data_IF_415837576776
#
_entry.id   IF_415837576776
#
_cell.length_a   1.000
_cell.length_b   1.000
_cell.length_c   1.000
_cell.angle_alpha   90.00
_cell.angle_beta   90.00
_cell.angle_gamma   90.00
#
_symmetry.space_group_name_H-M   'P 1'
#
loop_
_entity.id
_entity.type
_entity.pdbx_description
1 polymer ?
#
# COMPACT_ATOMS: atom_id res chain seq x y z
N UNK A 1 -5.89 19.88 19.24
CA UNK A 1 -6.37 19.15 18.27
C UNK A 1 -6.53 17.55 18.64
N UNK A 2 -7.96 17.55 19.01
CA UNK A 2 -8.47 16.39 19.47
C UNK A 2 -8.70 15.33 17.94
N UNK A 3 -7.58 14.84 17.55
CA UNK A 3 -7.31 14.40 15.88
C UNK A 3 -7.82 13.10 16.09
N UNK A 4 -9.52 12.69 15.70
CA UNK A 4 -10.16 11.30 15.94
C UNK A 4 -9.66 10.61 15.10
N UNK A 5 -9.39 9.60 14.60
CA UNK A 5 -8.97 8.57 13.99
C UNK A 5 -9.77 7.91 13.28
N UNK A 6 -10.56 8.42 12.60
CA UNK A 6 -11.50 7.35 11.75
C UNK A 6 -11.07 5.83 11.32
N UNK A 7 -12.20 4.70 12.08
CA UNK A 7 -11.86 3.27 10.94
C UNK A 7 -10.07 3.12 11.77
N UNK A 8 -9.84 3.17 13.83
CA UNK A 8 -8.85 3.20 14.60
C UNK A 8 -8.53 1.60 14.47
N UNK A 9 -9.38 0.73 14.35
CA UNK A 9 -9.42 -0.41 14.12
C UNK A 9 -8.53 -1.21 12.66
N UNK A 10 -9.00 -0.72 11.45
CA UNK A 10 -8.39 -0.66 10.48
C UNK A 10 -7.28 -0.24 10.45
N UNK A 11 -6.65 1.02 10.89
CA UNK A 11 -5.87 1.71 10.72
C UNK A 11 -4.13 0.88 11.55
N UNK A 12 -5.05 0.38 12.49
CA UNK A 12 -3.82 0.11 13.62
C UNK A 12 -3.44 -1.52 12.86
N UNK A 13 -4.07 -2.13 12.22
CA UNK A 13 -4.20 -3.44 11.77
C UNK A 13 -3.24 -3.05 9.66
N UNK A 14 -3.41 -1.81 9.49
CA UNK A 14 -2.72 -1.57 8.07
C UNK A 14 -1.21 -1.33 8.65
N UNK A 15 -0.96 -0.68 9.64
CA UNK A 15 -0.11 -0.47 10.52
C UNK A 15 1.17 -1.28 10.96
N UNK A 16 0.16 -2.36 11.40
CA UNK A 16 1.18 -3.43 11.78
C UNK A 16 1.55 -4.39 10.72
N UNK A 17 0.77 -4.47 9.75
CA UNK A 17 1.66 -5.18 8.36
C UNK A 17 2.60 -4.19 7.77
N UNK A 18 2.17 -2.91 7.92
CA UNK A 18 3.76 -2.28 7.46
C UNK A 18 4.94 -2.02 8.30
N UNK A 19 4.65 -2.60 9.79
CA UNK A 19 5.76 -2.54 10.38
C UNK A 19 6.49 -3.78 10.52
N UNK A 20 5.24 -4.80 10.25
CA UNK A 20 5.91 -5.97 9.95
C UNK A 20 7.03 -6.23 8.76
N UNK A 21 6.55 -5.59 7.28
CA UNK A 21 7.26 -5.63 6.15
C UNK A 21 8.81 -4.93 6.87
N UNK A 22 8.67 -3.48 7.34
CA UNK A 22 9.70 -2.99 7.86
C UNK A 22 10.79 -3.59 8.44
N UNK A 23 10.29 -4.48 9.27
CA UNK A 23 10.80 -5.13 10.67
C UNK A 23 11.82 -6.36 9.84
N UNK A 24 11.12 -6.96 8.60
CA UNK A 24 11.40 -8.28 8.17
C UNK A 24 12.67 -8.18 6.90
N UNK A 25 12.29 -7.04 6.43
CA UNK A 25 12.90 -6.19 4.92
C UNK A 25 14.08 -5.47 5.15
N UNK A 26 14.05 -4.71 6.33
CA UNK A 26 14.79 -3.47 6.33
C UNK A 26 14.85 -2.63 5.36
N UNK A 27 16.05 -1.77 5.24
CA UNK A 27 15.85 -0.79 4.19
C UNK A 27 16.92 -1.16 3.32
N UNK A 28 16.61 -0.54 1.73
CA UNK A 28 17.81 -0.68 0.64
C UNK A 28 16.92 -1.57 -0.54
N UNK A 29 15.82 -2.10 -0.41
CA UNK A 29 15.13 -2.38 -1.75
C UNK A 29 13.70 -1.83 -2.59
N UNK A 30 13.51 -1.71 -3.75
CA UNK A 30 12.72 -1.00 -4.51
C UNK A 30 11.72 -1.07 -3.43
N UNK A 31 11.06 0.05 -4.09
CA UNK A 31 9.32 0.10 -3.55
C UNK A 31 8.55 -1.17 -4.06
N UNK A 32 8.94 -2.10 -5.78
CA UNK A 32 8.22 -3.06 -5.58
C UNK A 32 8.20 -4.23 -4.60
N UNK A 33 9.18 -4.39 -4.04
CA UNK A 33 9.69 -5.63 -2.94
C UNK A 33 8.71 -5.29 -1.91
N UNK A 34 9.02 -4.34 -1.37
CA UNK A 34 7.94 -3.69 -0.20
C UNK A 34 6.58 -3.84 -0.67
N UNK A 35 6.15 -3.03 -1.74
CA UNK A 35 4.33 -3.53 -2.56
C UNK A 35 4.03 -5.15 -2.16
N UNK A 36 4.99 -6.21 -2.74
CA UNK A 36 4.60 -7.49 -3.19
C UNK A 36 4.84 -8.39 -1.63
N UNK A 37 5.73 -7.43 -0.06
CA UNK A 37 5.58 -7.82 0.82
C UNK A 37 4.54 -7.59 1.55
N UNK A 38 4.00 -6.00 1.10
CA UNK A 38 2.77 -5.62 2.09
C UNK A 38 1.57 -6.17 1.49
N UNK A 39 1.36 -6.81 0.03
CA UNK A 39 0.42 -7.31 -0.75
C UNK A 39 -0.07 -8.95 0.37
N UNK A 40 1.11 -9.47 0.96
CA UNK A 40 1.32 -11.33 0.69
C UNK A 40 0.91 -10.21 2.86
N UNK A 41 1.19 -9.84 3.45
CA UNK A 41 0.98 -9.36 5.07
C UNK A 41 -0.62 -9.07 4.63
N UNK A 42 -1.00 -8.19 3.99
CA UNK A 42 -2.31 -7.94 4.07
C UNK A 42 -3.24 -8.86 3.71
N UNK A 43 -3.09 -9.80 2.74
CA UNK A 43 -3.89 -11.47 2.54
C UNK A 43 -3.88 -12.10 3.48
N UNK A 44 -2.68 -12.52 3.88
CA UNK A 44 -2.43 -13.06 5.11
C UNK A 44 -3.35 -12.84 6.21
N UNK A 45 -4.41 -11.62 6.76
CA UNK A 45 -4.76 -10.91 7.79
C UNK A 45 -6.50 -10.92 6.82
N UNK A 46 -6.38 -11.48 5.99
CA UNK A 46 -7.75 -11.61 5.52
C UNK A 46 -8.44 -10.46 5.14
N UNK A 47 -7.19 -9.02 5.05
CA UNK A 47 -8.20 -7.70 4.95
C UNK A 47 -8.31 -7.24 2.91
N UNK A 48 -9.42 -6.52 3.33
CA UNK A 48 -9.73 -6.29 1.29
C UNK A 48 -8.80 -5.50 1.07
N UNK A 49 -7.97 -5.42 -0.37
CA UNK A 49 -7.60 -4.47 -0.80
C UNK A 49 -7.38 -4.64 -2.06
N UNK A 50 -6.89 -3.70 -3.31
CA UNK A 50 -6.82 -4.16 -4.53
C UNK A 50 -5.40 -3.64 -4.55
N UNK A 51 -4.80 -4.46 -5.02
CA UNK A 51 -3.00 -4.60 -5.55
C UNK A 51 -3.41 -3.53 -6.63
N UNK A 52 -1.90 -2.48 -6.95
CA UNK A 52 -1.85 -1.87 -8.08
C UNK A 52 -2.94 -1.14 -9.40
N UNK A 53 -3.52 -0.88 -8.70
CA UNK A 53 -5.02 -0.05 -8.68
C UNK A 53 -4.61 0.94 -10.24
N UNK A 54 -4.71 0.85 -10.77
CA UNK A 54 -4.57 1.65 -12.33
C UNK A 54 -4.95 2.98 -11.66
N UNK A 55 -4.04 4.26 -11.98
CA UNK A 55 -4.58 5.76 -11.68
C UNK A 55 -4.29 6.01 -13.04
N UNK A 56 -5.68 6.59 -13.15
CA UNK A 56 -5.95 7.39 -14.22
C UNK A 56 -5.11 8.92 -13.94
N UNK A 57 -4.23 8.91 -14.46
CA UNK A 57 -3.49 10.61 -14.73
C UNK A 57 -3.64 11.71 -16.00
N UNK A 58 -4.15 12.90 -15.82
CA UNK A 58 -3.92 14.26 -16.97
C UNK A 58 -2.55 14.41 -17.15
N UNK A 59 -1.67 14.35 -18.15
CA UNK A 59 -0.82 14.72 -18.24
C UNK A 59 -0.79 15.09 -19.93
N UNK A 60 -0.14 16.28 -20.09
CA UNK A 60 0.33 17.06 -21.52
C UNK A 60 -1.18 17.34 -21.69
N UNK A 61 -2.48 17.37 -21.30
CA UNK A 61 -3.60 17.38 -21.99
C UNK A 61 -4.21 16.44 -22.66
N UNK A 62 -4.03 15.38 -22.16
CA UNK A 62 -4.50 13.84 -22.82
C UNK A 62 -4.73 13.14 -21.04
N UNK A 63 -5.63 11.93 -20.95
CA UNK A 63 -6.00 10.99 -20.07
C UNK A 63 -4.57 9.75 -20.45
N UNK A 64 -4.03 9.26 -19.42
CA UNK A 64 -2.80 8.26 -19.21
C UNK A 64 -3.07 7.13 -18.25
N UNK A 65 -3.06 5.89 -18.52
CA UNK A 65 -3.47 4.97 -17.70
C UNK A 65 -1.75 4.90 -17.10
N UNK A 66 -1.94 5.20 -16.22
CA UNK A 66 -0.42 5.10 -15.71
C UNK A 66 -0.43 2.99 -15.04
N UNK A 67 -0.02 2.36 -15.34
CA UNK A 67 0.03 0.71 -14.85
C UNK A 67 2.05 1.23 -14.24
N UNK A 68 1.88 0.75 -13.37
CA UNK A 68 3.26 1.09 -12.53
C UNK A 68 3.40 -0.07 -12.42
N UNK A 69 3.44 -1.28 -12.86
CA UNK A 69 3.55 -2.68 -13.01
C UNK A 69 3.16 -3.01 -14.30
N UNK A 70 4.58 -3.98 -15.34
CA UNK A 70 3.78 -4.60 -16.25
C UNK A 70 3.35 -6.18 -16.38
#
# INVERSE_FOLDING_TARGET
MDGEIWHSEECCEIQGALFEVYREMGCGFLEAVYQECLEKGLFKRGMPFVAHQVLRLFYKGGDIEANLYP
#
